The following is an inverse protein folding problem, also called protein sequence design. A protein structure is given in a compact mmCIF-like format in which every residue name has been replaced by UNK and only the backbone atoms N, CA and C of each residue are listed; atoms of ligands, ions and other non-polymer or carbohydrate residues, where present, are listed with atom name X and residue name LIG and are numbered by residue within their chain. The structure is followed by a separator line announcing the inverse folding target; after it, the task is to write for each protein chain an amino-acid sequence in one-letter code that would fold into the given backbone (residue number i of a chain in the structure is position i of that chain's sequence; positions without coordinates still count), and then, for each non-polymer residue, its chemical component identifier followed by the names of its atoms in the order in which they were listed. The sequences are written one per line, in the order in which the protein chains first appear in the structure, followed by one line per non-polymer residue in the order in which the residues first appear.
data_IF_597616977546
#
_entry.id   IF_597616977546
#
_cell.length_a   1.000
_cell.length_b   1.000
_cell.length_c   1.000
_cell.angle_alpha   90.00
_cell.angle_beta   90.00
_cell.angle_gamma   90.00
#
_symmetry.space_group_name_H-M   'P 1'
#
loop_
_entity.id
_entity.type
_entity.pdbx_description
1 polymer ?
#
# COMPACT_ATOMS: atom_id res chain seq x y z
N UNK A 1 5.60 -24.06 9.53
CA UNK A 1 5.53 -25.22 8.87
C UNK A 1 5.24 -25.28 7.58
N UNK A 2 4.43 -24.51 6.73
CA UNK A 2 4.33 -24.36 5.30
C UNK A 2 5.51 -23.83 4.27
N UNK A 3 6.59 -22.99 5.10
CA UNK A 3 8.24 -22.69 4.07
C UNK A 3 8.79 -23.87 3.98
N UNK A 4 9.02 -24.74 5.34
CA UNK A 4 9.87 -25.80 5.64
C UNK A 4 9.29 -27.01 4.51
N UNK A 5 7.94 -26.91 4.27
CA UNK A 5 7.47 -27.81 3.55
C UNK A 5 7.87 -27.91 2.24
N UNK A 6 7.11 -26.36 1.77
CA UNK A 6 7.74 -26.24 0.66
C UNK A 6 9.10 -26.02 0.12
N UNK A 7 10.02 -25.96 0.74
CA UNK A 7 11.76 -26.04 0.63
C UNK A 7 12.07 -27.61 0.85
N UNK A 8 11.28 -28.56 1.19
CA UNK A 8 11.89 -30.12 1.22
C UNK A 8 11.48 -30.88 -0.12
N UNK A 9 10.69 -30.14 -1.08
CA UNK A 9 10.11 -31.14 -2.34
C UNK A 9 8.79 -31.10 -2.42
N UNK A 10 8.41 -30.73 -1.88
CA UNK A 10 6.49 -30.77 -1.91
C UNK A 10 6.09 -29.98 -3.58
N UNK A 11 5.62 -30.45 -4.23
CA UNK A 11 4.69 -29.60 -4.90
C UNK A 11 4.00 -28.69 -5.20
N UNK A 12 4.83 -27.30 -4.09
CA UNK A 12 3.77 -26.61 -4.67
C UNK A 12 3.23 -25.59 -5.79
N UNK A 13 1.24 -25.79 -5.56
CA UNK A 13 0.91 -25.21 -6.80
C UNK A 13 0.76 -23.86 -6.30
N UNK A 14 1.34 -22.99 -7.21
CA UNK A 14 1.02 -21.27 -7.21
C UNK A 14 -0.15 -21.01 -8.04
N UNK A 15 -1.17 -20.26 -7.44
CA UNK A 15 -2.17 -19.46 -7.75
C UNK A 15 -1.81 -18.59 -8.90
N UNK A 16 -1.91 -18.36 -10.14
CA UNK A 16 -1.48 -17.49 -11.01
C UNK A 16 -2.44 -16.20 -11.38
N UNK A 17 -4.09 -16.24 -10.97
CA UNK A 17 -4.65 -15.44 -11.23
C UNK A 17 -5.14 -14.35 -9.76
N UNK A 18 -5.02 -13.27 -10.09
CA UNK A 18 -5.68 -12.39 -8.88
C UNK A 18 -6.30 -11.16 -9.35
N UNK A 19 -7.32 -10.66 -8.25
CA UNK A 19 -8.78 -10.61 -8.55
C UNK A 19 -8.72 -9.30 -7.64
N UNK A 20 -7.87 -8.56 -7.46
CA UNK A 20 -7.65 -7.62 -6.12
C UNK A 20 -7.18 -5.91 -6.48
N UNK A 21 -5.40 -6.51 -6.74
CA UNK A 21 -5.22 -5.04 -6.84
C UNK A 21 -5.01 -4.45 -8.33
N UNK A 22 -4.56 -3.11 -8.43
CA UNK A 22 -4.55 -2.73 -9.55
C UNK A 22 -3.61 -3.22 -10.84
N UNK A 23 -3.28 -3.20 -12.11
CA UNK A 23 -2.28 -3.88 -13.18
C UNK A 23 -0.73 -2.85 -12.36
N UNK A 24 -0.70 -1.88 -12.38
CA UNK A 24 0.37 -1.03 -12.00
C UNK A 24 1.09 -1.72 -10.32
N UNK A 25 0.26 -2.09 -9.66
CA UNK A 25 0.54 -2.63 -8.52
C UNK A 25 1.11 -4.29 -8.67
N UNK A 26 0.13 -4.85 -9.64
CA UNK A 26 0.44 -6.16 -9.95
C UNK A 26 1.72 -6.43 -10.45
N UNK A 27 2.18 -5.34 -11.32
CA UNK A 27 3.69 -4.97 -11.99
C UNK A 27 4.76 -5.33 -10.72
N UNK A 28 4.80 -4.67 -9.85
CA UNK A 28 5.71 -4.37 -8.92
C UNK A 28 5.92 -6.47 -8.39
N UNK A 29 4.51 -7.04 -8.00
CA UNK A 29 4.26 -8.07 -7.53
C UNK A 29 4.95 -9.17 -8.13
N UNK A 30 5.08 -8.77 -9.66
CA UNK A 30 5.22 -9.49 -10.55
C UNK A 30 7.05 -10.55 -10.31
N UNK A 31 8.02 -9.19 -9.35
CA UNK A 31 8.83 -9.73 -9.31
C UNK A 31 8.95 -11.16 -8.26
N UNK A 32 7.77 -11.16 -7.59
CA UNK A 32 8.07 -12.18 -6.38
C UNK A 32 7.25 -13.53 -7.49
N UNK A 33 6.39 -13.24 -8.04
CA UNK A 33 5.75 -14.06 -8.52
C UNK A 33 5.55 -13.52 -10.36
N UNK A 34 6.44 -14.03 -10.88
CA UNK A 34 6.52 -13.86 -12.21
C UNK A 34 5.17 -14.45 -13.12
N UNK A 35 4.39 -15.79 -12.84
CA UNK A 35 3.58 -15.95 -13.65
C UNK A 35 2.15 -15.59 -13.24
N UNK A 36 2.10 -14.28 -12.45
CA UNK A 36 0.96 -13.76 -11.98
C UNK A 36 -0.06 -13.00 -13.19
N UNK A 37 -1.38 -13.20 -13.15
CA UNK A 37 -1.81 -12.53 -14.00
C UNK A 37 -3.54 -12.06 -13.37
N UNK A 38 -3.32 -11.04 -14.53
CA UNK A 38 -4.72 -10.15 -13.73
C UNK A 38 -6.40 -10.95 -14.40
N UNK A 39 -6.86 -11.13 -13.56
CA UNK A 39 -8.91 -11.66 -14.08
C UNK A 39 -8.59 -9.74 -14.49
N UNK A 40 -9.97 -10.42 -15.66
CA UNK A 40 -10.44 -9.38 -16.31
C UNK A 40 -11.51 -8.30 -15.83
N UNK A 41 -11.81 -9.06 -14.24
CA UNK A 41 -12.76 -8.03 -13.56
C UNK A 41 -11.78 -6.50 -13.01
N UNK A 42 -10.53 -7.05 -12.51
CA UNK A 42 -9.67 -6.15 -12.16
C UNK A 42 -9.14 -4.61 -13.26
N UNK A 43 -9.36 -5.26 -14.58
CA UNK A 43 -9.74 -4.05 -15.81
C UNK A 43 -10.99 -3.18 -15.86
N UNK A 44 -11.98 -3.63 -15.14
CA UNK A 44 -13.09 -2.96 -15.56
C UNK A 44 -13.23 -2.34 -13.61
N UNK A 45 -12.13 -2.09 -12.66
CA UNK A 45 -12.20 -1.42 -11.60
C UNK A 45 -12.89 -0.07 -11.93
N UNK A 46 -13.36 0.85 -11.32
CA UNK A 46 -13.90 2.10 -11.36
C UNK A 46 -12.49 2.73 -10.62
N UNK A 47 -11.93 4.46 -11.42
CA UNK A 47 -11.10 5.05 -10.49
C UNK A 47 -11.19 5.24 -9.50
N UNK A 48 -10.13 5.33 -8.65
CA UNK A 48 -10.59 5.95 -7.66
C UNK A 48 -11.06 7.90 -7.47
N UNK A 49 -11.75 7.82 -6.58
CA UNK A 49 -12.31 9.49 -6.87
C UNK A 49 -11.23 10.57 -6.11
N UNK A 50 -10.71 11.76 -7.13
CA UNK A 50 -9.95 12.35 -6.66
C UNK A 50 -8.15 12.20 -6.97
N UNK A 51 -8.16 11.14 -7.41
CA UNK A 51 -6.64 10.74 -8.30
C UNK A 51 -6.40 10.35 -9.60
N UNK A 52 -7.36 10.97 -9.75
CA UNK A 52 -7.44 11.41 -11.53
C UNK A 52 -7.11 10.19 -12.12
N UNK A 53 -6.34 10.50 -12.94
CA UNK A 53 -5.74 9.15 -14.31
C UNK A 53 -4.90 8.01 -13.54
N UNK A 54 -4.09 8.51 -12.66
CA UNK A 54 -3.06 8.20 -12.40
C UNK A 54 -2.88 7.58 -10.91
N UNK A 55 -3.31 6.10 -10.84
CA UNK A 55 -3.84 5.47 -9.55
C UNK A 55 -2.60 5.14 -8.28
N UNK A 56 -1.48 5.08 -8.86
CA UNK A 56 -0.20 5.12 -7.86
C UNK A 56 0.63 6.15 -8.30
N UNK A 57 1.15 6.31 -7.36
CA UNK A 57 1.84 7.47 -6.49
C UNK A 57 3.33 7.56 -6.22
N UNK A 58 4.74 7.36 -6.59
CA UNK A 58 5.67 7.65 -5.46
C UNK A 58 6.23 8.79 -4.82
N UNK A 59 6.03 9.53 -3.49
CA UNK A 59 5.94 10.61 -2.98
C UNK A 59 7.54 10.46 -2.53
N UNK A 60 8.63 11.03 -2.68
CA UNK A 60 9.86 11.24 -2.36
C UNK A 60 10.16 12.37 -1.96
N UNK A 61 10.50 12.88 -0.80
CA UNK A 61 11.46 13.71 0.02
C UNK A 61 12.59 13.79 0.49
N UNK A 62 13.35 14.67 1.29
CA UNK A 62 14.62 14.58 1.81
C UNK A 62 14.55 15.19 3.26
N UNK A 63 13.32 15.43 3.62
CA UNK A 63 13.09 15.54 5.07
C UNK A 63 13.78 14.54 6.46
N UNK A 64 14.57 15.52 7.30
CA UNK A 64 15.42 14.51 8.42
C UNK A 64 13.96 13.71 9.16
N UNK A 65 13.80 12.81 9.60
CA UNK A 65 13.58 11.46 10.27
C UNK A 65 14.07 11.96 12.04
N UNK A 66 13.29 11.58 12.38
CA UNK A 66 13.42 12.12 14.00
C UNK A 66 13.26 10.35 14.82
N UNK A 67 14.67 10.37 15.51
CA UNK A 67 14.57 9.01 16.23
C UNK A 67 13.78 9.14 17.47
N UNK A 68 12.79 8.04 17.83
CA UNK A 68 12.39 8.26 19.13
C UNK A 68 12.36 6.65 19.58
N UNK A 69 13.38 6.95 21.12
CA UNK A 69 14.26 5.75 21.49
C UNK A 69 14.27 4.50 20.80
N UNK A 70 13.56 3.58 20.47
CA UNK A 70 13.56 2.33 19.84
C UNK A 70 12.59 2.66 18.14
N UNK A 71 12.34 3.27 17.76
CA UNK A 71 11.51 3.86 16.79
C UNK A 71 11.73 5.07 15.90
N UNK A 72 11.41 5.31 15.04
CA UNK A 72 11.52 6.47 13.93
C UNK A 72 10.29 7.06 13.40
N UNK A 73 9.94 8.62 13.46
CA UNK A 73 8.57 9.34 13.28
C UNK A 73 9.32 10.35 12.24
N UNK A 74 8.40 10.84 11.42
CA UNK A 74 8.77 11.69 10.12
C UNK A 74 7.05 12.60 9.82
N UNK A 75 7.25 13.72 10.72
CA UNK A 75 5.90 14.50 10.98
C UNK A 75 5.97 15.42 9.76
N UNK A 76 6.83 15.64 9.33
CA UNK A 76 6.31 16.33 7.47
C UNK A 76 6.07 14.94 6.64
N UNK A 77 6.05 13.74 6.35
CA UNK A 77 5.39 12.47 5.90
C UNK A 77 4.24 12.39 6.60
N UNK A 78 3.91 12.63 8.08
CA UNK A 78 2.78 12.93 8.36
C UNK A 78 1.71 13.68 8.14
N UNK A 79 2.70 14.85 7.64
CA UNK A 79 1.59 16.00 7.30
C UNK A 79 0.87 15.52 6.01
N UNK A 80 2.44 15.46 5.21
CA UNK A 80 1.59 15.04 3.90
C UNK A 80 0.62 13.92 3.46
N UNK A 81 0.55 12.83 4.03
CA UNK A 81 -0.11 11.45 4.18
C UNK A 81 -1.92 12.42 4.90
N UNK A 82 -1.54 12.74 5.47
CA UNK A 82 -2.85 13.64 6.38
C UNK A 82 -3.53 14.44 5.22
N UNK A 83 -2.77 15.22 4.92
CA UNK A 83 -3.33 16.67 4.14
C UNK A 83 -3.98 15.00 2.79
N UNK A 84 -3.11 14.49 1.83
CA UNK A 84 -3.63 13.96 1.18
C UNK A 84 -5.00 12.60 1.38
N UNK A 85 -5.01 12.49 2.78
CA UNK A 85 -6.43 11.91 3.46
C UNK A 85 -7.46 12.68 2.97
N UNK A 86 -7.56 14.16 3.70
CA UNK A 86 -8.32 14.81 3.74
C UNK A 86 -8.69 15.42 2.52
N UNK A 87 -8.07 15.53 1.36
CA UNK A 87 -8.33 15.90 0.05
C UNK A 87 -9.02 14.61 -0.87
N UNK A 88 -8.76 13.36 -0.43
CA UNK A 88 -9.41 11.89 -0.93
C UNK A 88 -10.85 11.99 0.13
N UNK A 89 -10.75 12.51 0.72
CA UNK A 89 -12.46 12.35 1.60
C UNK A 89 -13.23 13.25 0.85
N UNK A 90 -12.34 14.56 0.92
CA UNK A 90 -13.06 15.67 0.44
C UNK A 90 -13.63 15.40 -1.50
N UNK A 91 -12.96 14.48 -1.54
CA UNK A 91 -13.69 13.84 -2.87
C UNK A 91 -14.47 12.74 -3.09
N UNK A 92 -15.11 12.57 -1.75
CA UNK A 92 -16.19 12.40 -1.67
C UNK A 92 -15.71 10.27 -1.20
N UNK A 93 -14.45 10.08 -0.87
CA UNK A 93 -14.22 8.82 -0.63
C UNK A 93 -14.38 7.90 1.24
N UNK A 94 -15.28 7.43 0.88
CA UNK A 94 -15.55 7.18 2.30
C UNK A 94 -14.26 6.32 3.07
N UNK A 95 -14.14 6.91 4.77
CA UNK A 95 -13.00 6.96 5.27
C UNK A 95 -12.75 5.45 5.97
N UNK A 96 -13.63 4.88 5.72
CA UNK A 96 -13.52 3.69 6.20
C UNK A 96 -13.07 2.67 4.92
N UNK A 97 -12.85 3.44 3.41
CA UNK A 97 -12.38 2.46 2.83
C UNK A 97 -11.12 2.58 2.26
N UNK A 98 -10.08 3.59 3.49
CA UNK A 98 -8.82 4.01 3.34
C UNK A 98 -8.28 3.30 4.58
N UNK A 99 -7.10 3.03 4.01
CA UNK A 99 -6.38 2.49 5.22
C UNK A 99 -4.54 2.83 4.89
N UNK A 100 -4.09 3.29 6.02
CA UNK A 100 -2.40 3.77 6.17
C UNK A 100 -1.94 3.17 6.82
N UNK A 101 -0.70 2.41 6.32
CA UNK A 101 0.62 1.74 6.46
C UNK A 101 1.35 1.91 6.53
N UNK A 102 2.27 2.09 7.99
CA UNK A 102 3.34 2.83 8.40
C UNK A 102 4.41 1.50 9.13
N UNK A 103 5.78 1.41 8.74
CA UNK A 103 6.35 0.93 9.18
C UNK A 103 7.21 0.49 10.83
N UNK A 104 6.97 2.08 11.60
CA UNK A 104 6.90 2.24 12.88
C UNK A 104 6.54 2.70 13.59
N UNK A 105 6.12 1.78 14.49
CA UNK A 105 5.25 2.39 15.54
C UNK A 105 5.11 3.23 16.08
N UNK A 106 6.28 4.12 16.55
CA UNK A 106 5.98 5.97 16.60
C UNK A 106 5.63 6.79 15.59
N UNK A 107 5.28 5.95 14.44
CA UNK A 107 5.05 7.20 12.87
C UNK A 107 3.27 6.61 13.02
N UNK A 108 3.31 5.27 13.32
CA UNK A 108 1.51 5.12 13.20
C UNK A 108 1.20 5.85 14.45
N UNK A 109 2.01 6.00 15.77
CA UNK A 109 1.02 6.62 16.93
C UNK A 109 0.94 8.08 16.72
N UNK A 110 2.17 8.72 15.83
CA UNK A 110 2.23 10.11 15.23
C UNK A 110 0.97 10.56 14.28
N UNK A 111 0.31 9.51 13.47
CA UNK A 111 -0.19 9.65 12.14
C UNK A 111 -1.81 9.47 13.08
N UNK A 112 -1.97 8.74 14.45
CA UNK A 112 -3.26 8.32 15.23
C UNK A 112 -3.82 10.16 15.79
N UNK A 113 -2.43 10.23 16.71
CA UNK A 113 -2.35 11.71 17.58
C UNK A 113 -3.23 12.99 16.40
N UNK A 114 -3.05 13.07 14.79
CA UNK A 114 -2.87 14.28 14.11
C UNK A 114 -4.48 13.92 13.56
N UNK A 115 -5.44 13.35 14.40
CA UNK A 115 -6.56 13.05 13.32
C UNK A 115 -7.91 13.66 13.88
#
# INVERSE_FOLDING_TARGET
MFERLAKLNSSVKTLQVQHRMIPQIQEIVQTFYPMLQDHPSVLLRPPVEGMGATPLWWYRHKHPHKLEKMSVSNLQEARVIVGFLKYLIASRINPHKVTILACYSAQTSGLRISQ
#
